data_IF_323291383811
#
_entry.id   IF_323291383811
#
_cell.length_a   1.000
_cell.length_b   1.000
_cell.length_c   1.000
_cell.angle_alpha   90.00
_cell.angle_beta   90.00
_cell.angle_gamma   90.00
#
_symmetry.space_group_name_H-M   'P 1'
#
loop_
_entity.id
_entity.type
_entity.pdbx_description
1 polymer ?
#
# COMPACT_ATOMS: atom_id res chain seq x y z
N UNK A 1 2.45 -14.20 3.85
CA UNK A 1 0.87 -14.54 3.95
C UNK A 1 0.82 -13.69 2.38
N UNK A 2 -0.26 -14.39 1.29
CA UNK A 2 -0.19 -13.14 0.06
C UNK A 2 -1.68 -12.93 0.73
N UNK A 3 -2.00 -11.86 -0.42
CA UNK A 3 -3.25 -10.99 -0.60
C UNK A 3 -3.64 -11.83 -1.50
N UNK A 4 -4.90 -12.94 -1.81
CA UNK A 4 -5.50 -13.16 -3.16
C UNK A 4 -6.96 -12.97 -3.08
N UNK A 5 -7.64 -12.88 -4.24
CA UNK A 5 -9.23 -12.75 -4.33
C UNK A 5 -9.34 -14.64 -5.17
N UNK A 6 -9.91 -15.06 -4.73
CA UNK A 6 -10.43 -16.33 -5.43
C UNK A 6 -11.96 -15.91 -6.07
N UNK A 7 -12.37 -16.09 -7.17
CA UNK A 7 -13.06 -16.15 -7.92
C UNK A 7 -14.53 -17.12 -6.83
N UNK A 8 -15.86 -16.77 -7.03
CA UNK A 8 -16.36 -17.17 -6.42
C UNK A 8 -17.83 -17.01 -6.70
N UNK A 9 -19.03 -18.37 -6.33
CA UNK A 9 -20.41 -17.62 -6.33
C UNK A 9 -20.94 -17.72 -5.39
N UNK A 10 -22.43 -17.26 -5.14
CA UNK A 10 -23.18 -17.50 -4.34
C UNK A 10 -23.62 -18.73 -4.51
N UNK A 11 -23.76 -19.59 -3.12
CA UNK A 11 -24.23 -20.83 -3.07
C UNK A 11 -25.31 -20.69 -2.28
N UNK A 12 -26.01 -19.31 -1.65
CA UNK A 12 -27.64 -19.01 -1.44
C UNK A 12 -28.19 -18.13 -2.04
N UNK A 13 -29.26 -18.22 -1.60
CA UNK A 13 -30.17 -17.05 -2.50
C UNK A 13 -30.48 -15.91 -1.43
N UNK A 14 -29.87 -16.05 -0.10
CA UNK A 14 -29.69 -14.80 0.65
C UNK A 14 -28.42 -13.60 0.60
N UNK A 15 -28.78 -13.32 -0.64
CA UNK A 15 -27.96 -12.39 -1.24
C UNK A 15 -27.48 -10.96 -0.11
N UNK A 16 -28.66 -10.61 0.74
CA UNK A 16 -28.47 -9.79 1.55
C UNK A 16 -27.76 -10.04 2.94
N UNK A 17 -27.61 -11.34 3.38
CA UNK A 17 -27.07 -11.84 4.47
C UNK A 17 -25.41 -11.72 3.98
N UNK A 18 -25.01 -12.23 2.90
CA UNK A 18 -23.77 -12.84 1.88
C UNK A 18 -22.98 -11.29 2.20
N UNK A 19 -23.62 -10.14 1.51
CA UNK A 19 -23.11 -8.92 1.53
C UNK A 19 -22.79 -8.53 2.82
N UNK A 20 -23.82 -8.29 3.99
CA UNK A 20 -23.41 -7.87 5.75
C UNK A 20 -22.54 -8.66 5.82
N UNK A 21 -22.26 -10.18 5.38
CA UNK A 21 -20.90 -10.97 5.80
C UNK A 21 -19.51 -10.43 5.37
N UNK A 22 -19.39 -9.85 4.11
CA UNK A 22 -18.71 -9.39 3.22
C UNK A 22 -18.35 -8.13 3.74
N UNK A 23 -19.10 -6.93 3.82
CA UNK A 23 -19.05 -5.83 4.75
C UNK A 23 -18.16 -6.03 6.07
N UNK A 24 -18.86 -7.07 7.01
CA UNK A 24 -17.91 -6.89 8.18
C UNK A 24 -16.82 -7.69 8.20
N UNK A 25 -16.27 -8.73 7.57
CA UNK A 25 -15.27 -9.44 7.23
C UNK A 25 -14.08 -7.99 6.60
N UNK A 26 -14.33 -7.24 5.91
CA UNK A 26 -13.67 -6.14 5.39
C UNK A 26 -13.41 -5.37 6.63
N UNK A 27 -14.32 -4.65 7.50
CA UNK A 27 -14.41 -3.94 8.37
C UNK A 27 -13.79 -4.54 9.43
N UNK A 28 -13.79 -5.89 9.91
CA UNK A 28 -12.51 -6.44 10.63
C UNK A 28 -11.42 -6.51 10.12
N UNK A 29 -11.14 -6.93 9.48
CA UNK A 29 -9.64 -7.30 8.47
C UNK A 29 -9.10 -5.81 8.87
N UNK A 30 -9.78 -4.70 8.67
CA UNK A 30 -9.17 -2.92 8.82
C UNK A 30 -9.10 -2.86 9.83
N UNK A 31 -9.51 -3.31 10.57
CA UNK A 31 -9.49 -2.72 12.56
C UNK A 31 -8.02 -4.15 13.09
N UNK A 32 -8.00 -5.12 11.86
CA UNK A 32 -7.01 -6.19 12.38
C UNK A 32 -5.67 -5.57 12.53
N UNK A 33 -5.42 -4.83 11.72
CA UNK A 33 -3.98 -3.90 11.18
C UNK A 33 -3.32 -4.38 10.09
N UNK A 34 -3.59 -5.35 9.53
CA UNK A 34 -3.04 -6.15 8.80
C UNK A 34 -2.91 -5.56 7.59
N UNK A 35 -3.30 -4.78 7.02
CA UNK A 35 -3.13 -3.71 5.54
C UNK A 35 -2.42 -3.00 5.97
N UNK A 36 -1.12 -2.72 6.47
CA UNK A 36 -0.11 -2.03 6.70
C UNK A 36 -1.01 -0.91 7.97
N UNK A 37 0.12 -0.95 8.83
CA UNK A 37 -0.19 0.07 9.99
C UNK A 37 -0.71 1.37 9.78
N UNK A 38 0.17 2.08 8.89
CA UNK A 38 0.13 3.71 8.74
C UNK A 38 -1.05 3.89 7.88
N UNK A 39 -1.18 3.00 6.78
CA UNK A 39 -2.72 3.67 5.87
C UNK A 39 -4.08 3.24 6.75
N UNK A 40 -4.08 1.89 7.14
CA UNK A 40 -5.20 1.65 8.33
C UNK A 40 -5.29 3.63 9.09
N UNK A 41 -4.46 3.46 10.12
CA UNK A 41 -4.21 4.64 11.13
C UNK A 41 -4.35 6.37 10.53
N UNK A 42 -3.93 6.64 9.31
CA UNK A 42 -4.38 7.71 8.41
C UNK A 42 -5.68 7.63 7.48
N UNK A 43 -6.48 6.66 7.27
CA UNK A 43 -7.74 6.49 7.22
C UNK A 43 -8.72 5.70 7.14
N UNK A 44 -8.74 5.15 8.36
CA UNK A 44 -9.55 4.10 9.29
C UNK A 44 -9.80 4.77 10.57
N UNK A 45 -10.57 5.91 10.43
CA UNK A 45 -11.15 6.72 11.80
C UNK A 45 -11.36 5.99 13.05
N UNK A 46 -11.59 4.50 12.85
CA UNK A 46 -12.06 3.57 13.79
C UNK A 46 -11.01 2.41 13.84
N UNK A 47 -9.67 2.88 13.98
CA UNK A 47 -8.68 1.80 13.84
C UNK A 47 -8.30 1.89 15.03
N UNK A 48 -8.29 0.15 15.96
CA UNK A 48 -7.86 0.38 17.20
C UNK A 48 -6.34 0.46 17.64
N UNK A 49 -6.50 1.03 18.99
CA UNK A 49 -5.55 1.80 19.88
C UNK A 49 -4.97 0.72 20.21
N UNK A 50 -5.05 -0.68 20.75
CA UNK A 50 -4.49 -1.16 21.76
C UNK A 50 -4.26 -2.84 20.59
N UNK A 51 -2.78 -3.63 20.91
CA UNK A 51 -2.71 -4.70 20.30
C UNK A 51 -3.84 -6.08 20.81
N UNK A 52 -4.63 -5.98 21.86
CA UNK A 52 -5.47 -6.95 22.17
C UNK A 52 -6.93 -6.79 21.15
N UNK A 53 -7.36 -5.38 21.37
CA UNK A 53 -8.19 -5.14 20.43
C UNK A 53 -8.23 -5.69 18.72
N UNK A 54 -6.92 -5.42 18.53
CA UNK A 54 -6.42 -5.49 16.60
C UNK A 54 -6.31 -7.51 16.59
N UNK A 55 -6.01 -7.99 18.24
CA UNK A 55 -6.15 -9.20 17.64
C UNK A 55 -7.62 -10.10 17.87
N UNK A 56 -8.53 -9.31 18.58
CA UNK A 56 -9.97 -9.57 18.25
C UNK A 56 -10.45 -9.53 17.35
N UNK A 57 -10.45 -8.42 16.58
CA UNK A 57 -10.47 -8.36 15.55
C UNK A 57 -10.21 -8.69 14.19
N UNK A 58 -8.76 -9.60 14.50
CA UNK A 58 -8.37 -10.45 13.14
C UNK A 58 -9.24 -11.61 13.90
N UNK A 59 -9.73 -12.38 15.13
CA UNK A 59 -9.98 -13.55 15.44
C UNK A 59 -11.48 -13.43 14.52
N UNK A 60 -12.36 -12.06 14.85
CA UNK A 60 -13.67 -11.96 13.87
C UNK A 60 -13.33 -12.10 12.93
N UNK A 61 -12.23 -11.69 12.00
CA UNK A 61 -12.18 -11.71 10.38
C UNK A 61 -12.11 -12.85 9.97
N UNK A 62 -11.34 -13.99 11.00
CA UNK A 62 -11.42 -15.32 10.30
C UNK A 62 -12.68 -16.51 10.99
N UNK A 63 -13.49 -15.90 11.79
CA UNK A 63 -14.74 -16.33 12.07
C UNK A 63 -15.73 -16.04 11.14
N UNK A 64 -15.86 -15.12 10.63
CA UNK A 64 -16.63 -14.26 9.21
C UNK A 64 -16.15 -15.27 8.05
N UNK A 65 -15.11 -14.93 8.27
CA UNK A 65 -14.35 -15.41 6.88
C UNK A 65 -14.94 -17.08 6.36
N UNK A 66 -15.34 -17.79 8.16
CA UNK A 66 -15.44 -19.52 7.62
C UNK A 66 -17.21 -19.47 7.35
N UNK A 67 -17.44 -18.37 8.23
CA UNK A 67 -19.36 -18.00 7.52
C UNK A 67 -19.22 -17.90 5.96
N UNK A 68 -18.69 -17.22 5.73
CA UNK A 68 -18.59 -17.44 4.30
C UNK A 68 -18.50 -17.90 2.89
N UNK A 69 -17.69 -18.77 4.35
CA UNK A 69 -16.93 -20.16 3.07
C UNK A 69 -18.29 -21.34 2.86
N UNK A 70 -18.99 -21.21 3.62
CA UNK A 70 -20.03 -22.18 3.58
C UNK A 70 -21.28 -21.69 2.71
N UNK A 71 -21.39 -20.76 2.49
CA UNK A 71 -22.44 -19.28 1.73
C UNK A 71 -21.71 -19.72 0.24
N UNK A 72 -20.74 -19.54 0.03
CA UNK A 72 -20.00 -19.80 -1.24
C UNK A 72 -19.33 -20.92 -1.80
N UNK A 73 -19.58 -20.44 -3.35
CA UNK A 73 -19.00 -21.86 -4.18
C UNK A 73 -17.75 -21.56 -4.83
N UNK A 74 -16.57 -22.30 -4.57
CA UNK A 74 -15.20 -21.48 -5.43
C UNK A 74 -14.89 -22.41 -6.51
N UNK A 75 -14.90 -21.72 -7.67
CA UNK A 75 -14.16 -22.05 -9.07
C UNK A 75 -12.91 -23.00 -9.05
N UNK A 76 -13.13 -24.63 -9.18
CA UNK A 76 -11.91 -25.62 -8.78
C UNK A 76 -10.83 -24.52 -9.54
N UNK A 77 -9.31 -25.01 -8.52
CA UNK A 77 -7.91 -24.24 -8.69
C UNK A 77 -7.59 -24.99 -10.22
N UNK A 78 -7.79 -25.35 -10.85
CA UNK A 78 -6.75 -26.22 -11.73
C UNK A 78 -5.82 -25.61 -12.67
N UNK A 79 -6.11 -24.58 -12.91
CA UNK A 79 -5.00 -23.38 -13.63
C UNK A 79 -4.68 -21.76 -12.52
N UNK A 80 -3.94 -22.75 -11.75
CA UNK A 80 -3.14 -22.26 -10.84
C UNK A 80 -2.50 -20.22 -11.24
N UNK A 81 -3.04 -19.92 -12.27
CA UNK A 81 -3.06 -17.99 -12.15
C UNK A 81 -3.49 -17.62 -12.71
N UNK A 82 -4.94 -18.29 -13.02
CA UNK A 82 -6.12 -17.16 -13.59
C UNK A 82 -7.07 -17.02 -12.53
N UNK A 83 -7.06 -18.10 -11.55
CA UNK A 83 -8.29 -17.59 -10.96
C UNK A 83 -7.87 -17.03 -9.53
N UNK A 84 -6.77 -16.49 -9.31
CA UNK A 84 -5.71 -15.76 -8.45
C UNK A 84 -5.88 -14.22 -8.90
N UNK A 85 -7.03 -12.92 -8.37
CA UNK A 85 -6.36 -12.02 -8.92
C UNK A 85 -5.68 -11.46 -8.02
N UNK A 86 -4.52 -10.82 -7.96
CA UNK A 86 -4.05 -10.05 -7.28
C UNK A 86 -4.23 -8.30 -7.46
N UNK A 87 -4.28 -7.86 -6.05
CA UNK A 87 -5.64 -7.16 -5.54
C UNK A 87 -4.61 -5.60 -5.76
N UNK A 88 -4.65 -5.23 -7.34
CA UNK A 88 -4.30 -4.09 -7.82
C UNK A 88 -4.45 -2.79 -7.40
N UNK A 89 -5.49 -2.92 -6.93
CA UNK A 89 -6.32 -1.45 -6.51
C UNK A 89 -5.51 -1.64 -5.21
N UNK A 90 -5.86 -2.44 -3.99
CA UNK A 90 -5.43 -2.59 -2.46
C UNK A 90 -3.76 -2.17 -3.04
N UNK A 91 -2.72 -2.91 -3.82
CA UNK A 91 -1.75 -2.74 -4.01
C UNK A 91 -0.53 -2.07 -4.49
N UNK A 92 -1.41 -0.79 -5.41
CA UNK A 92 -0.82 0.13 -6.16
C UNK A 92 -1.06 1.41 -5.51
N UNK A 93 0.15 2.41 -4.85
CA UNK A 93 -0.03 3.73 -4.84
C UNK A 93 -0.60 4.61 -6.07
N UNK A 94 -0.81 3.61 -7.26
CA UNK A 94 -1.33 5.15 -8.07
C UNK A 94 -2.84 5.17 -7.95
N UNK A 95 -3.66 4.55 -7.09
CA UNK A 95 -5.03 4.55 -6.40
C UNK A 95 -4.86 5.23 -5.53
N UNK A 96 -5.94 6.14 -4.81
CA UNK A 96 -6.35 6.93 -3.77
C UNK A 96 -6.27 5.60 -2.52
N UNK A 97 -5.51 6.31 -1.50
CA UNK A 97 -5.38 5.20 -0.62
C UNK A 97 -7.10 4.81 0.19
N UNK A 98 -7.75 5.54 0.37
CA UNK A 98 -9.01 5.12 0.46
C UNK A 98 -9.57 3.97 -0.69
N UNK A 99 -9.33 3.55 -1.49
CA UNK A 99 -9.58 3.47 -2.60
C UNK A 99 -8.99 1.92 -2.16
N UNK A 100 -8.11 2.16 -2.30
CA UNK A 100 -6.92 1.04 -1.72
C UNK A 100 -7.73 0.41 -1.05
N UNK A 101 -7.92 0.92 0.63
CA UNK A 101 -8.21 0.66 2.04
C UNK A 101 -9.63 0.07 1.54
N UNK A 102 -10.62 0.50 0.62
CA UNK A 102 -11.76 -0.50 0.20
C UNK A 102 -11.82 -1.45 -0.56
N UNK A 103 -10.86 -1.65 -1.36
CA UNK A 103 -10.49 -3.02 -2.05
C UNK A 103 -10.09 -3.75 -1.40
N UNK A 104 -9.65 -3.87 -0.59
CA UNK A 104 -9.05 -4.92 0.81
C UNK A 104 -10.55 -5.91 1.28
N UNK A 105 -11.84 -6.20 0.42
CA UNK A 105 -13.32 -6.70 0.53
C UNK A 105 -13.52 -7.80 -0.38
N UNK A 106 -13.92 -8.62 -0.32
CA UNK A 106 -14.85 -9.70 -1.15
C UNK A 106 -15.92 -8.46 -1.52
N UNK A 107 -16.26 -8.85 -2.99
CA UNK A 107 -17.14 -8.36 -3.84
C UNK A 107 -18.00 -9.73 -4.41
N UNK A 108 -19.34 -9.14 -4.27
CA UNK A 108 -20.22 -9.73 -4.56
C UNK A 108 -20.26 -9.72 -5.98
N UNK A 109 -21.15 -10.54 -7.05
CA UNK A 109 -20.48 -10.38 -8.65
C UNK A 109 -21.52 -9.04 -8.97
N UNK A 110 -22.42 -8.72 -8.40
CA UNK A 110 -22.79 -7.51 -9.05
C UNK A 110 -22.41 -6.18 -8.53
N UNK A 111 -21.74 -6.47 -7.60
CA UNK A 111 -20.83 -5.08 -7.18
C UNK A 111 -19.10 -4.85 -8.25
N UNK A 112 -19.14 -5.95 -8.80
CA UNK A 112 -17.87 -5.78 -9.63
C UNK A 112 -17.88 -5.12 -10.58
N UNK A 113 -18.73 -5.25 -11.42
CA UNK A 113 -19.33 -4.30 -12.68
C UNK A 113 -19.03 -2.52 -12.44
N UNK A 114 -19.64 -1.73 -11.62
CA UNK A 114 -19.65 -0.87 -11.24
C UNK A 114 -18.10 -0.30 -10.37
N UNK A 115 -17.80 -0.80 -9.76
CA UNK A 115 -16.16 -0.80 -9.46
C UNK A 115 -15.20 -1.14 -10.29
N UNK A 116 -15.38 -1.45 -11.06
CA UNK A 116 -14.09 -1.88 -12.65
C UNK A 116 -14.40 -0.87 -13.27
N UNK A 117 -15.40 -0.39 -13.60
CA UNK A 117 -15.96 0.82 -14.51
C UNK A 117 -15.36 2.17 -13.80
N UNK A 118 -15.61 2.35 -12.32
CA UNK A 118 -14.54 3.71 -11.61
C UNK A 118 -13.45 3.27 -11.81
N UNK A 119 -12.45 2.45 -11.52
CA UNK A 119 -11.26 1.91 -11.62
C UNK A 119 -10.64 2.39 -12.92
N UNK A 120 -11.29 1.27 -13.93
CA UNK A 120 -10.61 1.57 -15.22
C UNK A 120 -10.81 3.28 -15.97
N UNK A 121 -11.96 4.07 -15.46
CA UNK A 121 -11.79 5.39 -15.77
C UNK A 121 -11.24 6.12 -15.31
N UNK A 122 -10.22 6.26 -13.60
CA UNK A 122 -9.56 6.61 -13.07
C UNK A 122 -8.43 5.79 -13.77
N UNK A 123 -8.05 4.85 -14.27
CA UNK A 123 -6.73 4.99 -14.97
C UNK A 123 -6.36 5.63 -16.21
N UNK A 124 -8.00 5.68 -17.10
CA UNK A 124 -7.73 5.97 -18.42
C UNK A 124 -7.62 7.86 -17.34
N UNK A 125 -7.59 8.33 -16.74
CA UNK A 125 -7.95 9.89 -16.66
C UNK A 125 -5.91 9.90 -16.20
N UNK A 126 -5.51 9.12 -15.19
CA UNK A 126 -4.16 9.19 -15.02
C UNK A 126 -3.34 8.79 -16.41
N UNK A 127 -3.39 8.01 -16.88
CA UNK A 127 -2.91 7.75 -19.02
C UNK A 127 -2.79 8.87 -19.40
N UNK A 128 -4.13 9.82 -19.73
CA UNK A 128 -4.27 11.30 -20.04
C UNK A 128 -3.80 12.17 -19.12
N UNK A 129 -2.86 12.13 -18.25
CA UNK A 129 -2.14 13.08 -17.69
C UNK A 129 -3.21 13.61 -16.25
N UNK A 130 -4.49 13.32 -16.01
CA UNK A 130 -5.51 14.20 -15.29
C UNK A 130 -4.45 13.48 -13.72
N UNK A 131 -4.66 14.32 -12.66
CA UNK A 131 -4.87 13.75 -11.06
C UNK A 131 -3.43 13.92 -11.41
N UNK A 132 -1.87 14.35 -12.14
CA UNK A 132 -0.93 14.50 -11.30
C UNK A 132 -0.54 14.90 -10.65
N UNK A 133 -1.67 16.34 -9.85
CA UNK A 133 -1.08 16.77 -8.97
C UNK A 133 -1.60 16.38 -7.57
N UNK A 134 -2.44 15.53 -7.85
CA UNK A 134 -2.79 14.49 -6.32
C UNK A 134 -1.68 13.77 -6.10
N UNK A 135 -1.18 12.96 -7.20
CA UNK A 135 -0.70 12.06 -7.62
C UNK A 135 0.63 12.47 -6.77
N UNK A 136 1.36 13.42 -7.36
CA UNK A 136 2.71 14.19 -6.63
C UNK A 136 2.68 14.49 -5.55
N UNK A 137 1.29 14.74 -4.53
CA UNK A 137 1.75 14.81 -3.38
C UNK A 137 1.10 13.67 -2.45
N UNK A 138 0.82 13.02 -3.16
CA UNK A 138 0.62 11.47 -2.63
C UNK A 138 2.36 10.83 -2.41
N UNK A 139 2.64 11.30 -3.81
CA UNK A 139 4.11 10.44 -3.62
C UNK A 139 5.13 11.19 -2.67
N UNK A 140 4.79 12.75 -2.88
CA UNK A 140 5.92 13.37 -2.28
C UNK A 140 5.78 12.55 -0.40
N UNK A 141 4.12 12.53 -0.04
CA UNK A 141 3.92 12.05 1.14
C UNK A 141 4.59 10.83 1.40
N UNK A 142 4.48 9.47 0.68
CA UNK A 142 4.64 8.29 1.07
C UNK A 142 6.53 8.36 1.26
N UNK A 143 6.88 9.47 0.30
CA UNK A 143 8.40 9.01 -0.04
C UNK A 143 9.11 9.88 1.32
N UNK A 144 7.92 10.94 1.72
CA UNK A 144 8.32 11.85 2.91
C UNK A 144 8.77 10.60 4.09
N UNK A 145 7.42 10.00 4.38
CA UNK A 145 7.83 9.02 5.32
C UNK A 145 8.35 8.25 5.28
N UNK A 146 8.41 7.92 3.89
CA UNK A 146 9.75 6.66 4.12
C UNK A 146 10.94 7.60 4.45
N UNK A 147 11.81 8.64 3.74
CA UNK A 147 13.04 9.04 4.50
C UNK A 147 13.35 9.76 5.88
N UNK A 148 11.96 9.84 6.26
CA UNK A 148 11.97 9.98 7.85
C UNK A 148 12.22 8.66 8.32
N UNK A 149 11.77 7.91 8.70
CA UNK A 149 11.92 6.08 8.45
C UNK A 149 14.02 6.32 8.18
N UNK A 150 14.33 6.16 7.39
CA UNK A 150 15.57 6.52 7.07
C UNK A 150 16.61 7.12 7.72
N UNK A 151 16.03 8.62 7.66
CA UNK A 151 16.79 9.18 8.37
C UNK A 151 16.88 8.76 10.22
N UNK A 152 15.65 8.27 10.77
CA UNK A 152 16.15 7.86 12.19
C UNK A 152 16.70 6.58 12.09
N UNK A 153 16.37 5.51 11.00
CA UNK A 153 18.01 4.44 11.50
C UNK A 153 19.30 5.10 11.09
N UNK A 154 19.24 6.19 10.61
CA UNK A 154 20.32 6.62 10.31
C UNK A 154 21.15 7.19 11.78
N UNK A 155 20.35 7.93 12.06
CA UNK A 155 20.35 8.57 13.59
C UNK A 155 20.83 7.53 14.77
N UNK A 156 19.67 6.78 14.81
CA UNK A 156 19.77 5.49 15.92
C UNK A 156 20.95 4.86 15.51
N UNK A 157 21.50 4.02 13.66
CA UNK A 157 22.89 3.38 13.67
C UNK A 157 24.09 4.01 14.24
N UNK A 158 23.69 6.01 14.06
CA UNK A 158 25.70 6.34 14.19
C UNK A 158 25.18 6.36 15.63
N UNK A 159 24.17 6.56 16.95
CA UNK A 159 24.37 6.72 18.33
C UNK A 159 24.56 5.36 18.75
N UNK A 160 24.07 4.66 18.17
CA UNK A 160 24.47 3.15 18.29
C UNK A 160 26.15 2.66 18.56
N UNK A 161 27.13 3.28 17.32
CA UNK A 161 28.66 3.33 17.31
C UNK A 161 29.14 4.20 17.83
N UNK A 162 28.85 5.18 18.25
CA UNK A 162 29.74 6.33 18.03
C UNK A 162 30.43 6.26 19.82
N UNK A 163 30.39 4.83 20.41
CA UNK A 163 30.94 4.83 21.30
C UNK A 163 31.69 3.83 21.18
N UNK A 164 32.06 3.43 19.94
CA UNK A 164 32.84 2.05 19.75
C UNK A 164 34.18 2.65 19.34
N UNK A 165 35.17 1.81 18.99
CA UNK A 165 36.36 2.19 18.51
C UNK A 165 37.29 0.83 17.80
N UNK A 166 36.53 1.26 16.53
CA UNK A 166 37.07 -0.05 15.53
C UNK A 166 37.19 0.98 14.15
N UNK A 167 37.91 0.56 13.22
CA UNK A 167 38.43 1.06 12.08
C UNK A 167 37.67 1.63 11.62
N UNK A 168 36.33 1.32 11.08
CA UNK A 168 35.12 2.01 10.11
C UNK A 168 34.81 3.35 10.92
N UNK A 169 34.61 2.88 12.64
CA UNK A 169 34.05 4.28 13.54
C UNK A 169 35.41 4.66 13.45
N UNK A 170 36.22 5.02 13.56
CA UNK A 170 37.37 5.90 13.32
C UNK A 170 37.28 6.77 12.05
N UNK A 171 36.97 6.19 10.86
CA UNK A 171 36.72 6.54 9.45
C UNK A 171 36.06 7.61 9.51
N UNK A 172 34.94 7.25 10.55
CA UNK A 172 33.19 8.01 10.11
C UNK A 172 33.87 9.39 11.49
N UNK A 173 34.37 9.09 12.23
CA UNK A 173 34.70 10.39 13.07
C UNK A 173 35.88 11.32 12.20
N UNK A 174 36.87 10.63 11.31
CA UNK A 174 38.02 11.55 10.44
C UNK A 174 37.04 11.71 9.80
N UNK A 175 36.09 11.39 9.35
CA UNK A 175 35.94 12.06 7.78
C UNK A 175 34.61 13.01 8.15
N UNK A 176 34.49 13.32 9.56
CA UNK A 176 33.07 14.58 9.51
C UNK A 176 31.57 14.23 8.89
N UNK A 177 31.77 12.84 8.89
CA UNK A 177 30.45 12.55 8.55
C UNK A 177 29.39 12.58 9.82
N UNK A 178 30.06 12.14 10.84
CA UNK A 178 29.57 12.28 12.29
C UNK A 178 28.79 12.91 12.26
N UNK A 179 29.29 14.34 12.81
CA UNK A 179 28.72 15.88 12.70
C UNK A 179 27.63 15.76 11.52
N UNK A 180 28.47 15.75 10.56
CA UNK A 180 27.14 16.18 9.77
C UNK A 180 26.23 15.44 9.50
N UNK A 181 25.80 14.59 9.87
CA UNK A 181 24.67 13.23 10.11
C UNK A 181 24.11 13.79 11.29
N UNK A 182 24.45 14.04 12.56
CA UNK A 182 24.03 14.68 13.65
C UNK A 182 23.22 15.63 13.63
N UNK A 183 24.06 16.64 12.51
CA UNK A 183 23.27 18.00 12.15
C UNK A 183 22.64 18.03 11.19
N UNK A 184 22.28 17.19 10.77
CA UNK A 184 21.40 16.77 9.29
C UNK A 184 19.30 16.99 10.09
N UNK A 185 19.22 18.13 9.68
CA UNK A 185 17.60 18.27 9.93
C UNK A 185 16.92 16.91 9.40
N UNK A 186 16.03 17.01 10.45
CA UNK A 186 14.76 15.57 10.17
C UNK A 186 14.27 16.15 9.22
N UNK A 187 13.97 15.08 8.08
CA UNK A 187 12.97 15.59 6.50
C UNK A 187 11.82 15.65 7.19
N UNK A 188 11.20 16.73 6.21
CA UNK A 188 9.68 17.31 6.65
C UNK A 188 8.84 16.07 6.45
N UNK A 189 7.60 16.38 7.17
CA UNK A 189 6.59 15.33 7.36
C UNK A 189 5.70 15.53 6.35
N UNK A 190 5.14 15.66 5.08
CA UNK A 190 4.26 16.16 4.38
C UNK A 190 2.76 16.11 4.86
N UNK A 191 1.48 16.49 4.47
CA UNK A 191 0.44 16.19 4.79
C UNK A 191 0.10 14.87 3.53
N UNK A 192 -1.01 13.75 4.15
CA UNK A 192 -1.40 13.14 3.52
C UNK A 192 -2.61 13.51 2.57
N UNK A 193 -2.42 13.66 1.21
CA UNK A 193 -3.84 14.05 0.39
C UNK A 193 -5.09 13.42 0.53
N UNK A 194 -5.90 13.82 0.97
CA UNK A 194 -7.21 13.40 0.72
C UNK A 194 -7.98 13.26 -0.59
N UNK A 195 -8.14 12.38 -1.26
CA UNK A 195 -9.00 12.10 -2.25
C UNK A 195 -10.52 13.08 -2.60
N UNK A 196 -11.42 12.95 -1.59
CA UNK A 196 -12.67 13.37 -1.57
C UNK A 196 -12.05 15.43 -1.62
N UNK A 197 -11.31 15.68 -0.51
CA UNK A 197 -10.83 16.86 -0.76
C UNK A 197 -10.16 17.43 -2.29
N UNK A 198 -9.82 16.61 -2.97
CA UNK A 198 -8.75 16.99 -4.21
C UNK A 198 -9.68 16.96 -5.34
N UNK A 199 -10.89 16.55 -5.50
CA UNK A 199 -11.75 16.82 -6.58
C UNK A 199 -11.78 18.46 -6.53
N UNK A 200 -12.23 18.85 -5.55
CA UNK A 200 -12.60 20.67 -5.31
C UNK A 200 -11.26 21.37 -5.31
N UNK A 201 -10.20 21.08 -5.44
CA UNK A 201 -8.39 21.62 -5.05
C UNK A 201 -8.78 22.58 -6.26
N UNK A 202 -8.75 23.45 -6.43
CA UNK A 202 -7.53 24.78 -7.14
C UNK A 202 -6.39 25.00 -7.20
N UNK A 203 -5.49 24.00 -6.73
CA UNK A 203 -3.89 24.09 -6.38
C UNK A 203 -2.94 24.37 -7.88
N UNK A 204 -2.57 24.71 -7.57
CA UNK A 204 -2.40 25.88 -9.01
C UNK A 204 -1.10 24.53 -9.73
N UNK A 205 -0.75 24.79 -10.69
CA UNK A 205 0.68 23.79 -11.13
C UNK A 205 1.98 24.40 -10.31
N UNK A 206 1.67 25.82 -10.45
CA UNK A 206 3.47 26.19 -9.92
C UNK A 206 3.29 25.81 -8.40
N UNK A 207 2.63 25.77 -7.26
CA UNK A 207 2.56 25.26 -6.29
C UNK A 207 3.14 23.99 -6.40
N UNK A 208 2.64 23.04 -6.81
CA UNK A 208 2.80 22.04 -6.67
C UNK A 208 4.44 21.56 -7.79
N UNK A 209 4.86 22.43 -8.50
CA UNK A 209 5.99 22.38 -8.68
C UNK A 209 7.38 22.81 -7.82
N UNK A 210 6.81 23.81 -7.35
CA UNK A 210 7.99 24.40 -6.12
C UNK A 210 7.74 23.52 -5.39
N UNK A 211 6.74 22.59 -4.38
CA UNK A 211 6.67 21.42 -3.71
C UNK A 211 7.55 20.52 -4.13
N UNK A 212 7.40 19.99 -4.91
CA UNK A 212 8.30 18.59 -5.40
C UNK A 212 9.88 19.61 -5.52
N UNK A 213 9.85 20.51 -6.28
CA UNK A 213 11.48 20.75 -6.58
C UNK A 213 12.06 21.06 -4.83
N UNK A 214 11.30 21.36 -4.14
CA UNK A 214 12.02 21.20 -2.48
C UNK A 214 11.90 19.98 -1.91
N UNK A 215 11.44 18.79 -2.47
CA UNK A 215 11.31 17.98 -1.93
C UNK A 215 12.22 16.64 -2.49
N UNK A 216 12.18 17.14 -3.35
CA UNK A 216 13.90 16.60 -3.92
C UNK A 216 15.17 16.82 -3.44
N UNK A 217 15.31 18.36 -3.73
CA UNK A 217 16.43 18.87 -2.94
C UNK A 217 16.82 17.91 -1.57
N UNK A 218 16.08 18.35 -0.38
CA UNK A 218 15.34 17.50 0.67
C UNK A 218 16.03 15.92 0.54
N UNK A 219 15.44 15.25 -0.53
CA UNK A 219 15.68 13.80 -0.46
C UNK A 219 17.49 13.80 -1.08
N UNK A 220 17.86 14.42 -2.14
CA UNK A 220 19.18 14.45 -2.80
C UNK A 220 20.48 15.08 -1.51
N UNK A 221 19.73 15.70 -0.86
CA UNK A 221 20.25 16.28 0.27
C UNK A 221 20.86 15.17 1.06
N UNK A 222 19.60 14.39 1.79
CA UNK A 222 19.79 13.25 2.24
C UNK A 222 20.46 11.75 1.70
N UNK A 223 19.97 11.52 0.45
CA UNK A 223 20.43 10.68 0.11
C UNK A 223 22.33 10.53 0.03
N UNK A 224 22.92 11.95 -0.01
CA UNK A 224 24.55 11.98 -0.26
C UNK A 224 24.34 11.80 1.33
N UNK A 225 24.01 11.93 2.42
CA UNK A 225 24.35 11.66 3.33
C UNK A 225 25.04 10.15 3.50
N UNK A 226 23.92 9.27 3.07
CA UNK A 226 23.34 7.64 3.32
C UNK A 226 24.39 7.38 2.12
N UNK A 227 24.34 7.60 1.17
CA UNK A 227 25.49 6.89 0.36
C UNK A 227 26.97 6.99 0.80
N UNK A 228 27.19 8.26 2.06
CA UNK A 228 28.52 8.28 2.34
C UNK A 228 28.78 7.85 3.62
N UNK A 229 28.20 7.36 4.42
CA UNK A 229 27.79 6.47 5.09
C UNK A 229 28.25 4.63 4.92
N UNK A 230 27.30 4.57 3.63
CA UNK A 230 27.33 3.20 3.15
C UNK A 230 28.59 2.72 2.67
N UNK A 231 29.55 4.24 2.50
CA UNK A 231 30.75 3.61 1.91
C UNK A 231 31.60 3.50 3.23
N UNK A 232 31.59 4.31 3.85
CA UNK A 232 32.22 3.72 5.30
C UNK A 232 31.73 2.79 6.02
N UNK A 233 30.29 2.44 6.01
CA UNK A 233 30.22 1.05 7.34
C UNK A 233 30.44 -0.31 6.38
N UNK A 234 30.67 -1.30 7.24
CA UNK A 234 30.78 -3.01 6.78
C UNK A 234 29.33 -3.42 5.40
N UNK A 235 29.78 -3.88 4.59
CA UNK A 235 28.29 -4.11 4.36
C UNK A 235 27.21 -5.11 4.69
N UNK A 236 27.35 -5.68 5.91
CA UNK A 236 26.61 -6.27 6.52
C UNK A 236 25.76 -5.04 7.41
N UNK A 237 26.48 -3.83 7.06
CA UNK A 237 25.62 -2.40 8.27
C UNK A 237 25.08 -1.27 7.06
N UNK A 238 25.14 -1.71 5.68
CA UNK A 238 24.84 -0.76 4.68
C UNK A 238 23.52 -1.06 4.40
N UNK A 239 22.45 0.12 4.52
CA UNK A 239 21.46 0.11 4.49
C UNK A 239 21.03 -0.05 2.71
N UNK A 240 19.75 -0.49 2.70
CA UNK A 240 19.12 -0.39 1.08
C UNK A 240 18.51 0.77 1.17
N UNK A 241 18.50 1.79 0.30
CA UNK A 241 17.44 2.59 0.18
C UNK A 241 18.06 3.27 -1.47
N UNK A 242 16.69 2.99 -2.25
CA UNK A 242 16.78 3.55 -3.41
C UNK A 242 15.21 4.60 -3.72
N UNK A 243 15.10 5.37 -3.82
CA UNK A 243 14.44 6.68 -4.21
C UNK A 243 13.43 6.65 -5.10
N UNK A 244 12.31 5.78 -5.02
CA UNK A 244 11.57 5.40 -6.35
C UNK A 244 10.88 6.96 -7.16
N UNK A 245 11.62 6.87 -8.67
CA UNK A 245 11.28 8.46 -9.31
C UNK A 245 9.85 8.66 -9.65
N UNK A 246 9.24 9.92 -9.62
CA UNK A 246 7.66 10.45 -9.24
C UNK A 246 7.34 9.70 -11.20
N UNK A 247 8.09 9.55 -12.19
CA UNK A 247 7.92 8.81 -13.51
C UNK A 247 7.51 7.29 -12.98
N UNK A 248 8.38 6.99 -12.25
CA UNK A 248 7.63 5.41 -12.09
C UNK A 248 6.44 4.71 -11.74
N UNK A 249 6.11 6.03 -10.53
CA UNK A 249 4.61 6.35 -10.28
C UNK A 249 3.78 6.08 -11.16
N UNK A 250 3.67 6.80 -11.96
CA UNK A 250 2.78 7.14 -13.10
C UNK A 250 2.86 6.39 -14.24
N UNK A 251 4.27 5.59 -14.62
CA UNK A 251 3.94 4.50 -15.58
C UNK A 251 3.27 3.15 -15.24
N UNK A 252 2.74 3.35 -13.87
CA UNK A 252 2.19 2.46 -13.06
C UNK A 252 0.86 1.61 -13.33
N UNK A 253 0.21 3.24 -13.79
CA UNK A 253 -1.43 3.30 -14.73
C UNK A 253 -0.72 2.24 -16.47
N UNK A 254 0.34 2.81 -16.83
CA UNK A 254 0.50 2.09 -18.37
C UNK A 254 1.54 0.39 -17.84
N UNK A 255 1.46 -0.60 -16.38
CA UNK A 255 1.81 -1.39 -16.45
C UNK A 255 0.99 -2.93 -16.76
N UNK A 256 1.65 -3.74 -17.56
CA UNK A 256 1.22 -4.90 -17.91
C UNK A 256 0.34 -5.43 -16.98
N UNK A 257 0.48 -5.14 -15.88
CA UNK A 257 -0.18 -6.08 -14.75
C UNK A 257 -1.00 -5.11 -14.60
N UNK A 258 -1.56 -3.54 -15.07
CA UNK A 258 -2.74 -2.88 -14.96
C UNK A 258 -3.80 -3.31 -15.88
N UNK A 259 -3.29 -3.88 -16.75
CA UNK A 259 -4.45 -4.13 -17.86
C UNK A 259 -4.38 -5.71 -18.12
N UNK A 260 -3.85 -6.92 -17.32
CA UNK A 260 -4.06 -7.65 -17.59
C UNK A 260 -4.79 -7.94 -16.04
N UNK A 261 -5.48 -7.54 -15.07
CA UNK A 261 -5.43 -7.01 -14.05
C UNK A 261 -7.34 -6.67 -14.39
N UNK A 262 -7.47 -5.64 -15.42
CA UNK A 262 -8.58 -5.27 -16.01
C UNK A 262 -9.21 -6.64 -16.64
N UNK A 263 -8.72 -7.01 -17.70
CA UNK A 263 -8.58 -8.25 -18.19
C UNK A 263 -9.38 -9.45 -17.44
N UNK A 264 -8.72 -9.64 -16.29
CA UNK A 264 -8.91 -10.57 -15.14
C UNK A 264 -10.75 -10.00 -15.01
N UNK A 265 -10.96 -9.28 -14.68
CA UNK A 265 -12.43 -8.44 -13.73
C UNK A 265 -13.21 -7.93 -14.85
N UNK A 266 -13.06 -8.03 -16.06
CA UNK A 266 -13.84 -8.14 -16.69
C UNK A 266 -14.35 -9.60 -17.47
N UNK A 267 -12.94 -10.64 -17.15
CA UNK A 267 -14.02 -11.74 -16.88
C UNK A 267 -14.89 -12.14 -16.15
N UNK A 268 -14.99 -11.83 -15.07
CA UNK A 268 -15.41 -11.94 -13.50
C UNK A 268 -16.61 -11.74 -13.51
N UNK A 269 -16.82 -10.75 -14.49
CA UNK A 269 -18.06 -9.87 -14.72
C UNK A 269 -18.90 -10.51 -15.41
N UNK A 270 -18.33 -10.75 -16.81
CA UNK A 270 -19.08 -11.68 -17.58
C UNK A 270 -19.56 -13.21 -17.50
N UNK A 271 -18.56 -13.55 -16.49
CA UNK A 271 -19.15 -15.11 -16.07
C UNK A 271 -20.02 -15.33 -14.92
N UNK A 272 -20.50 -13.62 -14.74
CA UNK A 272 -21.02 -13.48 -12.92
C UNK A 272 -20.81 -14.34 -12.01
N UNK A 273 -19.42 -13.51 -11.95
CA UNK A 273 -18.72 -14.43 -10.26
C UNK A 273 -18.38 -12.65 -9.53
N UNK A 274 -18.32 -13.39 -8.12
CA UNK A 274 -17.68 -12.59 -7.37
C UNK A 274 -16.60 -13.11 -7.27
N UNK A 275 -15.54 -12.15 -6.39
CA UNK A 275 -14.18 -12.52 -5.61
C UNK A 275 -14.41 -12.50 -3.88
N UNK A 276 -13.31 -13.65 -3.78
CA UNK A 276 -13.61 -13.76 -2.56
C UNK A 276 -11.99 -13.33 -1.88
N UNK A 277 -12.18 -12.14 -1.11
CA UNK A 277 -10.66 -11.07 -0.59
C UNK A 277 -10.42 -12.80 0.56
N UNK A 278 -9.10 -12.75 1.23
CA UNK A 278 -8.63 -13.98 1.98
C UNK A 278 -7.32 -13.51 1.99
N UNK A 279 -6.18 -13.69 3.15
CA UNK A 279 -5.67 -13.56 3.66
C UNK A 279 -4.59 -14.76 3.58
N UNK A 280 -5.28 -15.70 3.73
CA UNK A 280 -5.07 -17.51 3.62
C UNK A 280 -5.98 -18.36 2.03
N UNK A 281 -5.32 -19.61 2.02
CA UNK A 281 -6.17 -20.53 1.20
C UNK A 281 -6.88 -20.76 1.47
N UNK A 282 -8.42 -20.74 1.09
CA UNK A 282 -9.67 -21.17 1.96
C UNK A 282 -10.02 -22.61 1.88
N UNK A 283 -10.29 -22.80 2.97
CA UNK A 283 -10.40 -24.62 3.36
C UNK A 283 -10.40 -25.21 2.66
N UNK A 284 -12.12 -25.08 1.58
CA UNK A 284 -12.58 -25.69 0.76
C UNK A 284 -11.40 -26.20 -0.64
N UNK A 285 -10.43 -25.47 -0.79
CA UNK A 285 -9.60 -26.03 -1.61
C UNK A 285 -8.19 -26.73 -0.82
N UNK A 286 -8.60 -26.68 0.15
CA UNK A 286 -6.93 -27.73 0.93
C UNK A 286 -7.46 -28.70 0.71
N UNK A 287 -8.67 -29.63 0.75
CA UNK A 287 -9.54 -30.70 1.11
C UNK A 287 -10.07 -31.42 -0.32
N UNK A 288 -9.11 -30.91 -1.54
CA UNK A 288 -9.11 -31.65 -2.73
C UNK A 288 -7.71 -31.82 -3.04
#
# INVERSE_FOLDING_TARGET
MGDYYYRMRLATNDIAEVKRLMHEQAYALRQSGQLGSWLNQLFNPDYPETQLERDAAWERFGNISLQLEELLEFEPYYDNASNTIWPLVGSYDIFPPEWRLNAYRSFAPDEIEPQLTQWISYLEEVRQGQHRAYLLRWFIFVSGETLVEYWEYLQAGLKSVLERDNVWVRRLKESGLSERILAAPKPRNHPAPIWAEWQDSASTRAENDQLFSAFQKEQADFMKLFKEWNYIVPSKKQYRYYPRPFEELLATANAILADNFVVKMKKCVADGVGLYYTTFVPRVLLNI
#
